data_IF_187505834189
#
_entry.id   IF_187505834189
#
_cell.length_a   1.000
_cell.length_b   1.000
_cell.length_c   1.000
_cell.angle_alpha   90.00
_cell.angle_beta   90.00
_cell.angle_gamma   90.00
#
_symmetry.space_group_name_H-M   'P 1'
#
loop_
_entity.id
_entity.type
_entity.pdbx_description
1 polymer ?
#
# COMPACT_ATOMS: atom_id res chain seq x y z
N UNK A 1 -7.28 -7.99 -2.99
CA UNK A 1 -7.01 -8.31 -1.33
C UNK A 1 -6.55 -9.72 -1.37
N UNK A 2 -5.17 -10.11 -0.73
CA UNK A 2 -4.85 -11.28 -0.69
C UNK A 2 -5.12 -12.27 0.58
N UNK A 3 -5.18 -11.51 1.72
CA UNK A 3 -5.63 -11.52 2.70
C UNK A 3 -6.52 -10.86 3.45
N UNK A 4 -7.25 -11.01 5.27
CA UNK A 4 -8.52 -9.94 5.57
C UNK A 4 -7.28 -8.58 5.72
N UNK A 5 -6.05 -8.50 5.75
CA UNK A 5 -5.24 -7.42 6.48
C UNK A 5 -4.35 -7.34 5.81
N UNK A 6 -3.46 -7.88 4.27
CA UNK A 6 -2.78 -7.45 3.36
C UNK A 6 -3.09 -7.17 1.91
N UNK A 7 -2.63 -6.28 1.23
CA UNK A 7 -3.39 -5.79 0.01
C UNK A 7 -1.81 -5.75 -0.47
N UNK A 8 -1.75 -6.40 -1.95
CA UNK A 8 -0.73 -6.79 -3.03
C UNK A 8 -0.74 -5.02 -3.85
N UNK A 9 0.64 -4.75 -3.59
CA UNK A 9 0.64 -3.61 -4.73
C UNK A 9 2.17 -3.55 -5.24
N UNK A 10 2.31 -2.70 -6.17
CA UNK A 10 3.89 -2.32 -6.82
C UNK A 10 5.07 -1.60 -6.11
N UNK A 11 6.02 -2.58 -5.60
CA UNK A 11 7.16 -1.88 -4.83
C UNK A 11 7.91 -0.32 -5.50
N UNK A 12 7.56 -0.05 -6.67
CA UNK A 12 8.05 1.12 -6.90
C UNK A 12 6.96 2.19 -6.25
N UNK A 13 6.07 2.16 -5.62
CA UNK A 13 5.05 3.25 -4.78
C UNK A 13 6.03 3.36 -3.82
N UNK A 14 6.94 2.52 -3.75
CA UNK A 14 7.48 3.28 -2.11
C UNK A 14 8.99 2.91 -2.15
N UNK A 15 9.88 2.76 -3.47
CA UNK A 15 11.25 2.95 -3.50
C UNK A 15 11.28 2.97 -4.66
N UNK A 16 12.36 4.21 -5.06
CA UNK A 16 12.44 4.63 -6.46
C UNK A 16 14.05 5.51 -6.43
N UNK A 17 14.22 6.05 -7.67
CA UNK A 17 15.04 7.30 -7.92
C UNK A 17 14.96 7.98 -7.41
N UNK A 18 15.86 8.23 -6.08
CA UNK A 18 15.78 9.72 -4.58
C UNK A 18 15.04 9.23 -3.67
N UNK A 19 14.47 8.51 -3.56
CA UNK A 19 13.12 7.81 -2.26
C UNK A 19 13.41 6.61 -1.94
N UNK A 20 12.87 6.18 -1.09
CA UNK A 20 12.74 4.76 -0.47
C UNK A 20 11.76 4.64 0.28
N UNK A 21 11.78 3.13 1.16
CA UNK A 21 10.22 2.91 2.25
C UNK A 21 10.28 4.15 3.30
N UNK A 22 11.40 4.45 4.32
CA UNK A 22 12.17 5.14 4.95
C UNK A 22 11.91 6.50 5.37
N UNK A 23 11.26 7.01 3.81
CA UNK A 23 11.31 8.17 3.60
C UNK A 23 9.53 8.82 3.97
N UNK A 24 8.72 8.25 4.30
CA UNK A 24 7.88 7.85 4.41
C UNK A 24 6.71 7.80 5.44
N UNK A 25 6.08 8.64 5.96
CA UNK A 25 5.96 8.79 7.26
C UNK A 25 4.06 7.92 7.19
N UNK A 26 4.23 6.94 7.38
CA UNK A 26 3.12 6.14 6.96
C UNK A 26 1.79 6.28 8.21
N UNK A 27 1.70 7.14 8.94
CA UNK A 27 1.23 7.92 10.16
C UNK A 27 0.07 8.61 9.10
N UNK A 28 0.61 9.41 7.97
CA UNK A 28 -0.19 10.07 7.21
C UNK A 28 -0.78 9.32 6.27
N UNK A 29 -0.87 7.60 5.78
CA UNK A 29 -1.12 7.42 5.10
C UNK A 29 -2.29 6.93 4.68
N UNK A 30 -3.30 6.70 4.01
CA UNK A 30 -4.75 6.00 4.47
C UNK A 30 -5.02 5.43 3.15
N UNK A 31 -5.23 4.06 3.56
CA UNK A 31 -5.60 3.10 1.88
C UNK A 31 -7.42 3.30 2.54
N UNK A 32 -7.74 3.50 1.10
CA UNK A 32 -9.15 3.40 1.11
C UNK A 32 -9.90 2.08 0.22
N UNK A 33 -10.68 1.55 0.37
CA UNK A 33 -11.42 -0.07 -0.14
C UNK A 33 -12.95 0.02 0.04
N UNK A 34 -13.14 -0.41 -1.10
CA UNK A 34 -14.30 -0.18 -1.70
C UNK A 34 -15.41 1.22 -2.42
N UNK A 35 -14.01 1.55 -3.23
CA UNK A 35 -14.03 2.78 -3.43
C UNK A 35 -14.63 2.46 -4.89
N UNK A 36 -16.09 3.27 -5.59
CA UNK A 36 -16.31 2.97 -7.07
C UNK A 36 -16.14 3.96 -7.46
N UNK A 37 -16.08 5.72 -6.82
CA UNK A 37 -16.45 6.73 -7.28
C UNK A 37 -15.82 7.81 -6.49
N UNK A 38 -14.25 8.06 -6.50
CA UNK A 38 -13.45 8.80 -6.15
C UNK A 38 -13.77 10.46 -5.97
N UNK A 39 -15.07 10.87 -6.45
CA UNK A 39 -15.53 12.38 -6.24
C UNK A 39 -16.85 12.00 -5.31
N UNK A 40 -17.25 11.06 -5.21
CA UNK A 40 -18.24 11.07 -3.93
C UNK A 40 -18.07 9.87 -3.00
N UNK A 41 -18.05 10.80 -2.03
CA UNK A 41 -18.31 9.26 -0.52
C UNK A 41 -19.26 8.54 -0.55
N UNK A 42 -19.07 7.17 -0.99
CA UNK A 42 -19.61 6.30 -1.03
C UNK A 42 -20.05 5.43 0.36
N UNK A 43 -21.25 5.48 0.95
CA UNK A 43 -21.22 4.68 2.32
C UNK A 43 -20.43 3.24 2.50
N UNK A 44 -20.25 2.54 1.49
CA UNK A 44 -19.29 1.21 1.63
C UNK A 44 -17.80 1.65 1.36
N UNK A 45 -17.45 2.56 0.97
CA UNK A 45 -16.21 2.99 1.43
C UNK A 45 -15.57 2.98 2.85
N UNK A 46 -14.46 2.51 2.89
CA UNK A 46 -13.94 2.27 4.44
C UNK A 46 -12.40 2.50 4.29
N UNK A 47 -12.49 3.31 5.41
CA UNK A 47 -10.84 3.57 5.19
C UNK A 47 -9.86 3.16 6.31
N UNK A 48 -8.87 2.57 6.41
CA UNK A 48 -8.00 1.57 7.00
C UNK A 48 -6.14 2.28 7.33
N UNK A 49 -6.02 2.08 8.41
CA UNK A 49 -4.62 2.51 8.73
C UNK A 49 -3.51 1.75 8.04
N UNK A 50 -2.51 2.22 7.58
CA UNK A 50 -1.53 1.59 7.46
C UNK A 50 -0.39 1.54 8.36
N UNK A 51 -0.77 -0.26 8.61
CA UNK A 51 0.66 -0.54 9.85
C UNK A 51 1.92 -0.79 9.28
N UNK A 52 2.32 -1.20 8.08
CA UNK A 52 3.66 -1.54 7.54
C UNK A 52 3.75 -1.47 6.18
N UNK A 53 4.22 -1.30 5.50
CA UNK A 53 4.47 -1.87 4.13
C UNK A 53 6.35 -2.52 4.35
N UNK A 54 5.79 -4.21 3.53
CA UNK A 54 6.77 -4.96 2.94
C UNK A 54 7.26 -4.86 1.46
N UNK A 55 8.69 -4.48 1.03
CA UNK A 55 9.04 -4.66 -0.33
C UNK A 55 9.52 -6.08 -0.17
N UNK A 56 9.28 -6.39 -1.53
CA UNK A 56 10.25 -7.88 -1.78
C UNK A 56 11.70 -7.44 -1.85
N UNK A 57 12.08 -8.39 -0.86
CA UNK A 57 13.80 -8.22 -0.95
C UNK A 57 14.66 -8.71 -1.91
N UNK A 58 14.18 -8.59 -3.23
CA UNK A 58 15.10 -9.06 -3.93
C UNK A 58 14.45 -7.77 -5.09
N UNK A 59 13.96 -6.53 -4.62
CA UNK A 59 12.90 -5.74 -5.59
C UNK A 59 14.52 -4.73 -5.94
N UNK A 60 14.64 -4.39 -6.88
CA UNK A 60 15.56 -3.80 -7.60
C UNK A 60 14.70 -2.72 -8.31
N UNK A 61 14.81 -1.48 -8.12
CA UNK A 61 14.54 0.13 -8.40
C UNK A 61 14.86 0.14 -10.08
N UNK A 62 16.06 0.60 -10.44
CA UNK A 62 16.36 0.30 -11.57
C UNK A 62 15.95 -0.88 -12.91
N UNK A 63 16.25 -1.79 -12.42
CA UNK A 63 15.42 -3.05 -13.52
C UNK A 63 14.21 -3.36 -13.30
N UNK A 64 13.56 -2.90 -12.38
CA UNK A 64 11.61 -3.24 -12.24
C UNK A 64 12.24 -4.94 -11.44
N UNK A 65 12.90 -5.22 -11.36
CA UNK A 65 13.04 -6.87 -11.19
C UNK A 65 12.04 -6.82 -9.91
N UNK A 66 11.42 -7.88 -9.57
CA UNK A 66 10.56 -7.92 -8.29
C UNK A 66 9.36 -6.95 -8.03
N UNK A 67 9.24 -6.26 -8.85
CA UNK A 67 8.67 -4.88 -8.25
C UNK A 67 6.72 -5.35 -7.55
N UNK A 68 6.85 -5.73 -6.57
CA UNK A 68 5.80 -6.38 -5.71
C UNK A 68 5.81 -6.20 -4.31
N UNK A 69 4.89 -5.62 -3.33
CA UNK A 69 4.70 -4.74 -2.42
C UNK A 69 3.90 -5.45 -1.68
N UNK A 70 3.85 -5.55 0.02
CA UNK A 70 2.76 -5.83 0.73
C UNK A 70 2.52 -4.45 1.42
N UNK A 71 1.18 -4.22 1.54
CA UNK A 71 1.02 -3.11 2.03
C UNK A 71 -0.29 -3.81 3.83
N UNK A 72 0.16 -4.06 4.93
CA UNK A 72 -0.51 -4.59 6.25
C UNK A 72 -1.30 -3.37 6.74
N UNK A 73 -2.94 -3.52 6.69
CA UNK A 73 -3.22 -2.86 7.83
C UNK A 73 -3.35 -2.58 9.33
N UNK A 74 -3.67 -1.95 10.19
CA UNK A 74 -3.72 -2.55 11.07
C UNK A 74 -5.05 -2.73 12.08
N UNK A 75 -5.69 -3.07 11.21
CA UNK A 75 -7.32 -3.92 11.75
C UNK A 75 -7.35 -4.56 9.97
N UNK A 76 -8.17 -5.95 10.18
CA UNK A 76 -8.63 -6.48 8.91
C UNK A 76 -9.69 -5.30 8.39
N UNK A 77 -9.59 -5.84 7.01
CA UNK A 77 -10.24 -5.15 5.95
C UNK A 77 -11.56 -6.99 5.78
N UNK A 78 -12.85 -6.12 6.26
CA UNK A 78 -13.94 -6.35 6.03
C UNK A 78 -15.21 -5.99 4.90
#
# INVERSE_FOLDING_TARGET
MIDHNVILTSAQLFEGLGYNMYDFDLHYWRLFVGEYNVLTTDPHEKVYTIKSVLLHPGYNYTSLENDIALVITTQPIA
#
